data_IF_171814293518
#
_entry.id   IF_171814293518
#
_cell.length_a   1.000
_cell.length_b   1.000
_cell.length_c   1.000
_cell.angle_alpha   90.00
_cell.angle_beta   90.00
_cell.angle_gamma   90.00
#
_symmetry.space_group_name_H-M   'P 1'
#
loop_
_entity.id
_entity.type
_entity.pdbx_description
1 polymer ?
#
# COMPACT_ATOMS: atom_id res chain seq x y z
N UNK A 1 9.09 26.99 25.86
CA UNK A 1 9.42 25.69 24.90
C UNK A 1 8.81 24.61 25.31
N UNK A 2 7.81 24.84 24.73
CA UNK A 2 6.94 23.65 24.90
C UNK A 2 7.62 22.75 23.73
N UNK A 3 7.70 21.38 23.48
CA UNK A 3 8.06 20.40 22.68
C UNK A 3 7.33 20.19 22.42
N UNK A 4 6.60 20.40 20.56
CA UNK A 4 5.96 20.14 19.40
C UNK A 4 6.43 18.87 19.81
N UNK A 5 5.09 17.90 20.25
CA UNK A 5 5.35 16.27 20.44
C UNK A 5 5.48 16.04 18.60
N UNK A 6 5.97 15.03 18.48
CA UNK A 6 6.34 14.68 17.26
C UNK A 6 5.26 14.09 16.68
N UNK A 7 4.54 14.19 15.73
CA UNK A 7 3.46 13.10 15.17
C UNK A 7 3.72 12.40 13.65
N UNK A 8 3.22 10.86 13.51
CA UNK A 8 3.90 10.29 12.65
C UNK A 8 2.25 9.65 12.27
N UNK A 9 2.34 9.63 10.65
CA UNK A 9 1.42 9.00 9.88
C UNK A 9 1.48 7.47 9.76
N UNK A 10 1.39 6.58 10.16
CA UNK A 10 1.73 5.15 9.41
C UNK A 10 0.46 4.76 8.47
N UNK A 11 1.00 4.04 7.21
CA UNK A 11 0.13 3.38 6.04
C UNK A 11 0.66 2.13 5.80
N UNK A 12 -0.26 1.39 5.87
CA UNK A 12 -0.17 -0.09 5.10
C UNK A 12 -0.40 0.69 3.81
N UNK A 13 -0.09 -0.58 3.02
CA UNK A 13 0.21 -0.01 1.20
C UNK A 13 -0.80 -1.15 0.86
N UNK A 14 -1.05 -2.25 0.85
CA UNK A 14 -1.91 -3.17 -0.12
C UNK A 14 -3.08 -3.05 0.19
N UNK A 15 -4.15 -2.66 -0.69
CA UNK A 15 -5.62 -2.30 -0.53
C UNK A 15 -5.92 -0.65 0.44
N UNK A 16 -4.92 -0.63 1.12
CA UNK A 16 -4.92 1.11 1.76
C UNK A 16 -4.59 1.81 0.61
N UNK A 17 -3.05 2.18 0.23
CA UNK A 17 -2.57 2.66 -0.51
C UNK A 17 -2.85 2.93 -1.82
N UNK A 18 -2.85 1.76 -2.33
CA UNK A 18 -3.05 0.96 -3.49
C UNK A 18 -4.31 -0.16 -3.74
N UNK A 19 -4.68 -0.05 -5.26
CA UNK A 19 -5.92 -1.04 -5.19
C UNK A 19 -5.10 -2.36 -5.82
N UNK A 20 -5.12 -3.34 -4.36
CA UNK A 20 -4.58 -4.60 -4.71
C UNK A 20 -3.63 -4.90 -4.01
N UNK A 21 -2.45 -5.70 -4.80
CA UNK A 21 -1.29 -6.06 -4.07
C UNK A 21 0.14 -5.94 -4.57
N UNK A 22 1.00 -5.03 -3.86
CA UNK A 22 2.11 -5.18 -4.57
C UNK A 22 2.68 -6.22 -4.59
N UNK A 23 2.66 -7.58 -3.98
CA UNK A 23 3.80 -8.68 -4.45
C UNK A 23 2.91 -9.12 -5.83
N UNK A 24 1.18 -8.86 -6.02
CA UNK A 24 0.84 -9.72 -7.57
C UNK A 24 1.34 -8.79 -8.51
N UNK A 25 1.84 -7.80 -8.14
CA UNK A 25 2.22 -6.54 -9.44
C UNK A 25 3.70 -6.54 -9.52
N UNK A 26 4.60 -6.91 -8.57
CA UNK A 26 6.05 -7.26 -8.72
C UNK A 26 5.96 -8.89 -9.45
N UNK A 27 5.29 -9.65 -8.70
CA UNK A 27 5.61 -10.86 -9.73
C UNK A 27 4.80 -11.21 -10.76
N UNK A 28 3.67 -10.51 -11.49
CA UNK A 28 2.89 -10.27 -13.11
C UNK A 28 4.61 -9.35 -13.76
N UNK A 29 5.22 -7.96 -13.21
CA UNK A 29 6.44 -7.68 -13.65
C UNK A 29 7.45 -8.27 -14.13
N UNK A 30 7.69 -9.14 -13.05
CA UNK A 30 8.80 -10.02 -12.92
C UNK A 30 8.33 -11.13 -14.29
N UNK A 31 6.89 -11.91 -14.52
CA UNK A 31 7.12 -12.89 -14.86
C UNK A 31 6.74 -12.41 -16.67
N UNK A 32 6.46 -10.77 -17.20
CA UNK A 32 6.81 -10.17 -18.17
C UNK A 32 8.29 -10.31 -18.21
N UNK A 33 9.05 -10.30 -17.85
CA UNK A 33 10.83 -9.74 -18.00
C UNK A 33 11.31 -11.13 -17.98
N UNK A 34 10.83 -12.41 -18.00
CA UNK A 34 10.84 -13.51 -17.90
C UNK A 34 12.03 -14.12 -16.73
N UNK A 35 11.90 -13.58 -15.55
CA UNK A 35 12.22 -14.32 -14.42
C UNK A 35 11.47 -15.25 -13.79
N UNK A 36 10.09 -15.86 -14.55
CA UNK A 36 9.56 -16.78 -13.77
C UNK A 36 8.69 -17.82 -15.50
N UNK A 37 8.84 -18.98 -14.83
CA UNK A 37 7.97 -19.60 -16.41
C UNK A 37 6.86 -19.90 -15.67
N UNK A 38 5.62 -20.46 -16.48
CA UNK A 38 4.55 -20.76 -16.13
C UNK A 38 4.16 -21.61 -15.31
N UNK A 39 5.51 -22.73 -15.02
CA UNK A 39 5.56 -23.49 -14.33
C UNK A 39 5.82 -23.29 -12.92
N UNK A 40 6.69 -22.18 -12.27
CA UNK A 40 6.78 -21.39 -11.69
C UNK A 40 5.26 -21.30 -10.87
N UNK A 41 4.75 -20.11 -11.70
CA UNK A 41 3.44 -19.42 -11.31
C UNK A 41 2.72 -20.95 -10.80
N UNK A 42 2.22 -21.59 -11.34
CA UNK A 42 1.44 -22.80 -11.73
C UNK A 42 1.48 -23.66 -9.92
N UNK A 43 2.80 -23.81 -9.44
CA UNK A 43 3.64 -24.20 -8.79
C UNK A 43 3.11 -23.41 -7.30
N UNK A 44 3.20 -22.18 -7.55
CA UNK A 44 3.17 -20.92 -6.39
C UNK A 44 1.05 -21.24 -6.52
N UNK A 45 0.48 -21.09 -7.42
CA UNK A 45 -1.06 -21.13 -7.27
C UNK A 45 -1.55 -22.25 -7.05
N UNK A 46 -0.82 -23.82 -6.89
CA UNK A 46 -0.89 -24.70 -6.39
C UNK A 46 -0.87 -24.89 -4.87
N UNK A 47 0.49 -23.67 -4.38
CA UNK A 47 0.65 -24.03 -2.91
C UNK A 47 -0.30 -22.95 -2.26
N UNK A 48 -0.58 -21.87 -2.62
CA UNK A 48 -1.63 -21.39 -2.24
C UNK A 48 -3.43 -21.89 -1.95
N UNK A 49 -3.89 -22.69 -3.22
CA UNK A 49 -4.95 -23.25 -3.08
C UNK A 49 -4.96 -24.21 -1.87
N UNK A 50 -3.66 -24.97 -2.36
CA UNK A 50 -3.68 -26.13 -1.21
C UNK A 50 -3.45 -25.45 0.26
N UNK A 51 -2.90 -24.21 0.82
CA UNK A 51 -3.03 -23.73 1.85
C UNK A 51 -4.50 -23.06 2.36
N UNK A 52 -5.06 -22.15 1.62
CA UNK A 52 -6.52 -22.23 1.86
C UNK A 52 -7.50 -23.38 2.27
N UNK A 53 -7.19 -24.47 1.63
CA UNK A 53 -8.44 -25.38 1.60
C UNK A 53 -7.92 -26.37 2.98
N UNK A 54 -6.68 -26.43 2.97
CA UNK A 54 -5.95 -27.52 4.69
C UNK A 54 -6.03 -26.58 5.62
N UNK A 55 -6.62 -25.66 6.06
CA UNK A 55 -6.76 -24.09 7.36
C UNK A 55 -5.49 -24.42 8.14
N UNK A 56 -4.25 -25.56 7.81
CA UNK A 56 -3.44 -25.67 8.75
C UNK A 56 -2.68 -24.53 8.74
N UNK A 57 -2.23 -23.51 9.76
CA UNK A 57 -1.17 -22.46 10.15
C UNK A 57 -0.09 -23.44 10.47
N UNK A 58 0.72 -24.03 9.26
CA UNK A 58 2.04 -24.67 9.62
C UNK A 58 2.95 -23.64 9.06
N UNK A 59 3.96 -22.98 10.32
CA UNK A 59 4.79 -22.38 10.38
C UNK A 59 5.60 -22.38 9.36
N UNK A 60 5.90 -23.64 8.88
CA UNK A 60 6.94 -24.17 7.63
C UNK A 60 6.12 -23.80 6.85
N UNK A 61 4.64 -23.48 6.59
CA UNK A 61 4.24 -23.40 5.41
C UNK A 61 4.56 -21.81 4.98
N UNK A 62 4.11 -21.20 6.00
CA UNK A 62 4.65 -19.60 5.80
C UNK A 62 5.92 -19.17 5.43
N UNK A 63 6.58 -20.01 6.36
CA UNK A 63 8.07 -19.39 6.11
C UNK A 63 8.71 -20.04 4.73
N UNK A 64 7.88 -21.13 3.79
CA UNK A 64 8.25 -21.71 2.41
C UNK A 64 7.59 -20.53 1.53
N UNK A 65 5.84 -20.23 1.79
CA UNK A 65 5.81 -18.90 1.41
C UNK A 65 6.51 -17.32 1.15
N UNK A 66 7.20 -17.19 2.26
CA UNK A 66 8.11 -16.28 2.88
C UNK A 66 9.26 -16.46 1.97
N UNK A 67 10.10 -17.95 1.68
CA UNK A 67 10.78 -17.91 0.94
C UNK A 67 10.93 -17.98 -0.61
N UNK A 68 9.88 -18.48 -0.52
CA UNK A 68 9.31 -18.59 -2.03
C UNK A 68 9.19 -17.23 -3.09
N UNK A 69 8.91 -15.82 -2.11
CA UNK A 69 9.06 -14.76 -2.29
C UNK A 69 10.20 -14.00 -2.65
N UNK A 70 10.99 -14.76 -1.96
CA UNK A 70 12.61 -14.08 -2.05
C UNK A 70 13.63 -14.68 -2.98
N UNK A 71 12.70 -16.18 -2.91
CA UNK A 71 13.67 -17.06 -4.17
C UNK A 71 14.12 -16.84 -5.45
N UNK A 72 13.15 -16.41 -5.93
CA UNK A 72 13.14 -15.27 -7.20
C UNK A 72 13.67 -14.48 -7.22
N UNK A 73 14.23 -13.61 -6.75
CA UNK A 73 15.14 -12.81 -6.53
C UNK A 73 16.72 -13.17 -6.36
N UNK A 74 17.12 -14.29 -5.93
CA UNK A 74 18.55 -14.99 -5.60
C UNK A 74 18.88 -14.96 -6.85
N UNK A 75 20.18 -14.41 -6.55
CA UNK A 75 21.73 -14.41 -6.99
C UNK A 75 21.59 -13.50 -8.25
N UNK A 76 20.45 -12.71 -8.06
CA UNK A 76 20.21 -11.64 -9.05
C UNK A 76 20.64 -9.96 -8.07
N UNK A 77 21.37 -9.08 -8.95
CA UNK A 77 22.42 -7.82 -8.56
C UNK A 77 21.11 -7.18 -8.18
N UNK A 78 21.38 -6.10 -6.36
CA UNK A 78 20.79 -5.15 -5.88
C UNK A 78 20.29 -4.27 -7.03
N UNK A 79 21.09 -3.46 -7.83
CA UNK A 79 21.11 -2.71 -8.83
C UNK A 79 20.20 -2.76 -10.34
N UNK A 80 19.94 -4.26 -10.99
CA UNK A 80 19.24 -5.13 -11.52
C UNK A 80 17.72 -4.92 -11.08
N UNK A 81 17.01 -5.49 -10.10
CA UNK A 81 16.19 -5.50 -9.33
C UNK A 81 15.37 -4.24 -9.22
N UNK A 82 16.18 -3.38 -8.62
CA UNK A 82 15.69 -2.14 -7.98
C UNK A 82 15.35 -1.56 -9.52
N UNK A 83 16.18 -1.57 -10.88
CA UNK A 83 15.56 -1.44 -12.25
C UNK A 83 14.28 -1.45 -12.55
N UNK A 84 14.54 -2.49 -12.42
CA UNK A 84 13.09 -3.52 -12.52
C UNK A 84 12.02 -3.68 -11.54
N UNK A 85 12.28 -3.14 -10.51
CA UNK A 85 11.14 -2.62 -9.26
C UNK A 85 10.79 -1.47 -9.80
N UNK A 86 11.66 0.15 -10.77
CA UNK A 86 10.92 1.07 -10.63
C UNK A 86 10.34 0.75 -11.92
N UNK A 87 10.60 0.48 -13.00
CA UNK A 87 9.70 -0.10 -14.31
C UNK A 87 8.30 -0.82 -13.85
N UNK A 88 8.77 -1.38 -12.66
CA UNK A 88 7.14 -2.15 -12.58
C UNK A 88 6.40 -1.27 -11.61
N UNK A 89 6.75 -0.46 -10.99
CA UNK A 89 6.60 0.55 -10.19
C UNK A 89 5.39 1.57 -10.96
N UNK A 90 6.13 2.31 -12.38
CA UNK A 90 5.53 2.88 -12.77
C UNK A 90 4.39 2.37 -14.44
N UNK A 91 4.42 1.24 -14.32
CA UNK A 91 3.70 0.07 -15.45
C UNK A 91 2.40 -0.27 -14.51
N UNK A 92 2.59 -1.01 -12.99
CA UNK A 92 1.72 -1.43 -12.57
C UNK A 92 1.11 -0.53 -10.94
N UNK A 93 2.10 -0.42 -10.67
CA UNK A 93 2.12 0.54 -9.06
C UNK A 93 1.13 1.51 -9.01
N UNK A 94 1.87 2.32 -9.87
CA UNK A 94 1.73 4.46 -9.87
C UNK A 94 0.00 4.29 -10.24
N UNK A 95 -0.37 3.25 -11.54
CA UNK A 95 -1.66 3.66 -11.88
C UNK A 95 -2.33 3.16 -11.33
N UNK A 96 -2.12 2.05 -9.98
CA UNK A 96 -3.29 1.36 -9.28
C UNK A 96 -3.28 2.27 -7.89
N UNK A 97 -2.40 3.10 -7.66
CA UNK A 97 -2.78 3.97 -6.86
C UNK A 97 -4.24 4.89 -5.94
N UNK A 98 -4.56 4.74 -4.76
CA UNK A 98 -5.59 5.47 -4.56
C UNK A 98 -5.19 7.08 -4.09
N UNK A 99 -6.24 7.69 -5.06
CA UNK A 99 -5.35 9.08 -4.95
C UNK A 99 -6.09 9.79 -3.65
N UNK A 100 -7.33 9.36 -3.49
CA UNK A 100 -8.10 9.86 -1.90
C UNK A 100 -6.90 9.47 -0.38
N UNK A 101 -6.07 8.47 -0.80
CA UNK A 101 -5.74 8.22 0.53
C UNK A 101 -4.02 9.37 0.12
N UNK A 102 -3.66 9.20 -0.90
CA UNK A 102 -2.62 10.06 -1.12
C UNK A 102 -2.87 11.22 -0.58
N UNK A 103 -3.95 12.21 -0.86
CA UNK A 103 -4.57 13.00 -0.18
C UNK A 103 -4.62 13.09 0.87
N UNK A 104 -5.06 12.33 1.62
CA UNK A 104 -5.02 12.22 3.51
C UNK A 104 -3.29 12.23 4.10
N UNK A 105 -2.43 11.39 3.36
CA UNK A 105 -0.75 11.15 3.38
C UNK A 105 -0.26 13.22 3.30
N UNK A 106 -1.21 13.96 2.08
CA UNK A 106 -0.13 14.95 1.64
C UNK A 106 -1.14 15.87 2.89
N UNK A 107 -2.09 15.60 3.03
CA UNK A 107 -2.47 16.60 4.72
C UNK A 107 -1.47 16.34 5.76
N UNK A 108 -1.14 15.35 6.33
CA UNK A 108 -0.22 14.94 7.51
C UNK A 108 1.23 16.23 6.85
N UNK A 109 1.37 15.48 5.52
CA UNK A 109 3.06 16.00 5.57
C UNK A 109 2.86 17.87 4.99
N UNK A 110 1.59 18.41 5.05
CA UNK A 110 1.43 19.96 5.01
C UNK A 110 1.43 20.54 6.33
N UNK A 111 1.02 19.49 7.23
CA UNK A 111 1.19 20.14 8.66
C UNK A 111 2.29 19.71 9.08
N UNK A 112 3.65 19.55 8.64
CA UNK A 112 4.72 19.54 9.70
C UNK A 112 4.85 17.65 9.93
N UNK A 113 3.93 17.04 9.68
CA UNK A 113 4.24 15.41 10.06
C UNK A 113 4.85 14.76 9.62
N UNK A 114 5.26 13.57 9.94
CA UNK A 114 5.83 12.57 9.14
C UNK A 114 5.13 11.49 8.67
N UNK A 115 4.94 10.90 7.39
CA UNK A 115 4.66 9.92 6.99
C UNK A 115 5.58 9.00 6.64
N UNK A 116 5.25 7.46 6.58
CA UNK A 116 5.75 6.19 6.54
C UNK A 116 4.63 5.57 6.51
N UNK A 117 5.25 4.43 5.36
CA UNK A 117 4.84 3.18 4.82
C UNK A 117 4.78 2.05 5.77
N UNK A 118 4.21 1.33 6.05
CA UNK A 118 4.52 0.35 6.97
C UNK A 118 3.81 -0.67 6.10
N UNK A 119 4.68 -1.83 5.26
CA UNK A 119 4.16 -2.93 4.17
C UNK A 119 4.78 -4.31 4.91
N UNK A 120 4.21 -5.16 4.51
CA UNK A 120 5.11 -6.49 3.84
C UNK A 120 5.72 -6.79 3.12
N UNK A 121 5.46 -5.68 1.84
CA UNK A 121 6.57 -5.51 0.26
C UNK A 121 8.02 -5.39 1.07
N UNK A 122 8.66 -5.86 0.05
CA UNK A 122 10.25 -5.52 0.07
C UNK A 122 10.45 -4.42 0.37
N UNK A 123 11.44 -4.18 1.29
CA UNK A 123 11.90 -2.81 1.64
C UNK A 123 12.47 -1.72 0.71
N UNK A 124 13.23 -2.42 -0.39
CA UNK A 124 13.45 -1.49 -1.29
C UNK A 124 11.75 -0.59 -2.27
N UNK A 125 11.21 -1.92 -2.40
CA UNK A 125 9.78 -1.51 -3.03
C UNK A 125 9.28 -0.34 -2.25
N UNK A 126 9.07 -0.61 -0.99
CA UNK A 126 8.59 0.45 -0.05
C UNK A 126 9.06 1.81 0.03
N UNK A 127 10.80 1.80 -0.19
CA UNK A 127 11.37 2.79 -0.13
C UNK A 127 10.87 3.59 -1.39
N UNK A 128 11.07 3.14 -2.75
CA UNK A 128 10.72 3.56 -3.59
C UNK A 128 9.29 4.20 -3.67
N UNK A 129 8.69 3.25 -3.50
CA UNK A 129 7.15 4.34 -2.90
C UNK A 129 7.08 5.24 -2.19
N UNK A 130 8.05 5.54 -1.05
CA UNK A 130 7.75 6.23 -0.27
C UNK A 130 8.50 7.64 -1.01
N UNK A 131 9.29 7.53 -1.70
CA UNK A 131 10.06 8.44 -2.24
C UNK A 131 9.39 8.86 -3.48
N UNK A 132 8.47 8.47 -4.29
CA UNK A 132 7.98 8.93 -5.66
C UNK A 132 6.44 9.77 -5.11
N UNK A 133 6.29 9.53 -3.80
CA UNK A 133 4.90 9.88 -3.03
C UNK A 133 5.58 11.34 -2.52
N UNK A 134 6.77 11.01 -2.22
CA UNK A 134 6.91 12.40 -1.32
C UNK A 134 7.16 12.52 0.62
N UNK A 135 7.23 10.76 0.45
CA UNK A 135 6.63 10.19 1.93
C UNK A 135 7.96 10.24 2.31
N UNK A 136 8.20 10.63 4.04
CA UNK A 136 9.06 10.60 5.00
C UNK A 136 10.12 8.99 4.66
N UNK A 137 9.74 8.34 4.62
CA UNK A 137 10.10 6.98 4.62
C UNK A 137 9.03 5.85 4.48
N UNK A 138 9.73 4.40 4.48
CA UNK A 138 9.26 3.21 4.82
C UNK A 138 9.50 2.08 5.78
N UNK A 139 8.77 1.42 6.48
CA UNK A 139 9.05 -0.03 6.87
C UNK A 139 8.31 -0.74 6.32
N UNK A 140 9.63 -2.07 5.56
CA UNK A 140 9.12 -2.76 4.74
C UNK A 140 9.89 -4.54 4.98
N UNK A 141 9.68 -5.23 4.63
CA UNK A 141 10.27 -6.53 4.61
C UNK A 141 11.75 -6.69 4.12
N UNK A 142 13.13 -6.61 4.79
CA UNK A 142 13.94 -6.61 4.76
C UNK A 142 14.85 -8.39 3.87
N UNK A 143 15.30 -8.15 2.71
CA UNK A 143 15.80 -9.20 2.25
C UNK A 143 17.47 -8.89 2.13
N UNK A 144 17.71 -10.16 2.40
CA UNK A 144 19.82 -10.19 2.74
C UNK A 144 20.39 -10.26 1.28
N UNK A 145 21.25 -8.87 1.39
CA UNK A 145 22.08 -9.04 0.42
C UNK A 145 23.52 -9.28 0.29
N UNK A 146 24.68 -9.82 -0.46
CA UNK A 146 25.90 -10.40 -0.12
C UNK A 146 26.31 -10.02 -1.23
N UNK A 147 27.76 -9.00 -0.97
CA UNK A 147 28.38 -8.27 -2.01
C UNK A 147 27.62 -8.10 -3.30
N UNK A 148 26.67 -7.54 -2.93
CA UNK A 148 25.21 -6.24 -4.07
C UNK A 148 24.65 -7.66 -4.84
N UNK A 149 24.58 -8.64 -4.14
CA UNK A 149 23.63 -9.71 -4.90
C UNK A 149 22.67 -10.33 -3.91
N UNK A 150 21.33 -10.82 -3.95
CA UNK A 150 20.22 -11.35 -3.70
C UNK A 150 20.71 -12.73 -2.84
N UNK A 151 20.45 -13.21 -1.44
CA UNK A 151 20.59 -14.23 -1.31
C UNK A 151 19.71 -15.13 -1.16
N UNK A 152 18.43 -14.60 -1.28
CA UNK A 152 17.16 -15.13 -1.24
C UNK A 152 16.68 -14.94 0.29
N UNK A 153 17.36 -14.86 1.15
CA UNK A 153 16.88 -14.51 2.41
C UNK A 153 16.25 -13.89 3.28
N UNK A 154 15.30 -13.76 3.88
CA UNK A 154 14.90 -12.45 4.95
C UNK A 154 15.37 -12.23 6.02
N UNK A 155 15.58 -10.96 6.74
CA UNK A 155 16.36 -10.61 7.32
C UNK A 155 15.10 -10.20 8.60
N UNK A 156 15.10 -11.19 9.08
CA UNK A 156 13.90 -10.76 10.66
C UNK A 156 12.77 -11.82 10.04
N UNK A 157 11.54 -10.61 10.00
CA UNK A 157 10.10 -11.74 10.16
C UNK A 157 10.00 -10.83 9.09
N UNK A 158 8.24 -11.59 8.03
CA UNK A 158 7.75 -10.59 7.37
C UNK A 158 7.21 -9.60 8.27
N UNK A 159 6.87 -8.29 7.43
CA UNK A 159 6.83 -7.26 8.03
C UNK A 159 5.07 -7.19 8.13
N UNK A 160 4.09 -8.21 9.15
CA UNK A 160 2.62 -8.26 8.84
C UNK A 160 1.99 -8.24 10.05
N UNK A 161 1.38 -8.03 10.35
CA UNK A 161 0.39 -8.13 11.33
C UNK A 161 1.06 -8.05 12.67
N UNK A 162 1.39 -8.22 13.32
CA UNK A 162 2.00 -7.91 15.11
C UNK A 162 3.25 -7.19 15.06
N UNK A 163 3.83 -8.20 13.31
CA UNK A 163 5.13 -7.15 13.45
C UNK A 163 5.77 -5.73 12.56
N UNK A 164 4.31 -5.43 11.94
CA UNK A 164 4.54 -4.09 12.12
C UNK A 164 3.89 -3.06 13.25
N UNK A 165 3.23 -3.50 14.17
CA UNK A 165 3.19 -2.94 15.56
C UNK A 165 5.07 -2.77 16.36
N UNK A 166 4.98 -3.68 16.64
CA UNK A 166 6.98 -4.09 16.51
C UNK A 166 7.30 -3.00 16.25
N UNK A 167 7.56 -2.86 14.67
CA UNK A 167 8.25 -1.83 13.91
C UNK A 167 8.00 -0.53 14.11
N UNK A 168 6.64 -0.08 14.50
CA UNK A 168 6.83 1.21 14.28
C UNK A 168 6.57 1.54 16.03
N UNK A 169 6.58 0.56 17.08
CA UNK A 169 7.31 0.83 18.31
C UNK A 169 9.06 0.87 18.00
N UNK A 170 9.70 0.36 17.43
CA UNK A 170 10.87 0.37 17.62
C UNK A 170 11.50 1.50 16.81
N UNK A 171 10.59 2.16 15.65
CA UNK A 171 10.95 3.38 15.37
C UNK A 171 10.60 4.26 16.05
N UNK A 172 9.54 4.75 17.05
CA UNK A 172 8.97 5.32 17.86
C UNK A 172 10.09 5.30 19.00
N UNK A 173 10.32 4.58 19.73
CA UNK A 173 11.59 4.49 20.27
C UNK A 173 12.58 5.10 20.15
N UNK A 174 13.80 4.67 18.65
CA UNK A 174 14.87 5.49 18.37
C UNK A 174 14.60 6.62 18.15
N UNK A 175 13.63 7.32 17.87
CA UNK A 175 13.44 8.81 17.66
C UNK A 175 12.99 9.31 18.61
N UNK A 176 12.25 8.74 19.86
CA UNK A 176 11.63 9.74 21.06
C UNK A 176 10.44 10.05 20.61
N UNK A 177 9.93 9.80 20.03
CA UNK A 177 8.25 10.13 19.86
C UNK A 177 7.30 9.25 20.58
N UNK A 178 6.29 9.27 20.84
CA UNK A 178 5.04 8.40 21.48
C UNK A 178 4.16 8.34 20.39
N UNK A 179 3.65 6.79 20.07
CA UNK A 179 2.35 6.33 19.41
C UNK A 179 0.69 6.78 19.56
N UNK A 180 0.92 7.13 21.19
CA UNK A 180 -0.13 7.98 21.34
C UNK A 180 -0.27 9.16 20.75
N UNK A 181 0.74 9.93 19.99
CA UNK A 181 0.13 11.29 18.97
C UNK A 181 0.13 10.82 18.06
N UNK A 182 0.49 9.26 16.88
CA UNK A 182 0.42 9.15 15.96
C UNK A 182 -0.74 8.27 15.32
N UNK A 183 -0.73 8.39 13.97
CA UNK A 183 -1.90 7.76 12.93
C UNK A 183 -1.64 7.19 12.35
N UNK A 184 -2.31 6.02 12.67
CA UNK A 184 -2.11 4.70 11.52
C UNK A 184 -3.86 4.11 10.84
N UNK A 185 -3.72 3.66 9.48
CA UNK A 185 -4.21 3.99 8.74
C UNK A 185 -4.20 2.61 8.13
N UNK A 186 -5.19 1.30 7.67
CA UNK A 186 -4.99 -0.32 7.32
C UNK A 186 -6.03 -0.06 6.33
N UNK A 187 -6.55 -1.24 5.69
CA UNK A 187 -7.57 -2.49 4.94
C UNK A 187 -8.27 -3.23 5.97
N UNK A 188 -7.13 -4.12 6.92
CA UNK A 188 -6.66 -5.30 7.14
C UNK A 188 -7.20 -5.46 8.11
N UNK A 189 -7.91 -6.39 8.98
CA UNK A 189 -8.07 -6.77 10.52
C UNK A 189 -6.81 -7.06 10.77
N UNK A 190 -5.92 -7.83 9.98
CA UNK A 190 -4.59 -8.33 10.29
C UNK A 190 -3.47 -7.01 10.88
N UNK A 191 -3.86 -5.93 10.54
CA UNK A 191 -3.14 -4.39 11.17
C UNK A 191 -4.30 -3.87 12.49
N UNK A 192 -4.74 -4.68 13.19
CA UNK A 192 -5.47 -4.31 14.28
C UNK A 192 -4.22 -4.30 15.46
N UNK A 193 -3.40 -5.18 15.00
CA UNK A 193 -2.07 -4.74 16.72
C UNK A 193 -1.72 -3.72 15.93
N UNK A 194 -1.43 -2.88 15.08
CA UNK A 194 -0.55 -1.64 14.58
C UNK A 194 -2.15 -0.69 15.04
N UNK A 195 -3.07 -0.66 14.68
CA UNK A 195 -3.93 0.53 14.69
C UNK A 195 -4.12 0.60 16.40
N UNK A 196 -4.45 -0.43 16.94
CA UNK A 196 -4.68 -0.64 18.29
C UNK A 196 -2.98 0.36 19.39
N UNK A 197 -1.75 0.10 18.49
CA UNK A 197 -0.73 0.52 19.13
C UNK A 197 -0.34 2.41 19.04
N UNK A 198 -1.23 2.90 18.02
CA UNK A 198 -1.71 4.35 18.09
C UNK A 198 -2.64 5.23 18.51
N UNK A 199 -2.92 6.06 18.56
CA UNK A 199 -3.53 7.11 19.32
C UNK A 199 -4.65 7.30 18.21
N UNK A 200 -4.72 7.41 16.69
CA UNK A 200 -5.49 7.77 15.77
C UNK A 200 -5.67 6.82 14.66
N UNK A 201 -6.19 5.54 15.28
CA UNK A 201 -6.86 4.30 14.18
C UNK A 201 -7.59 5.18 13.12
N UNK A 202 -7.26 4.59 11.79
CA UNK A 202 -8.24 4.59 11.10
C UNK A 202 -8.30 3.66 9.97
N UNK A 203 -9.45 3.27 9.68
CA UNK A 203 -9.38 2.34 8.92
C UNK A 203 -9.94 3.00 7.16
N UNK A 204 -9.35 2.55 6.03
CA UNK A 204 -9.64 2.83 4.66
C UNK A 204 -9.43 1.60 4.02
N UNK A 205 -10.68 1.32 3.18
CA UNK A 205 -11.27 0.66 2.62
C UNK A 205 -11.27 -0.91 3.04
N UNK A 206 -11.90 -0.78 4.15
CA UNK A 206 -11.18 -2.05 5.39
C UNK A 206 -12.32 -3.43 4.96
N UNK A 207 -11.64 -4.18 5.03
CA UNK A 207 -12.53 -5.50 4.99
C UNK A 207 -13.54 -5.63 6.34
N UNK A 208 -14.65 -7.03 6.25
CA UNK A 208 -15.50 -6.78 6.67
C UNK A 208 -15.09 -7.05 8.48
N UNK A 209 -14.23 -7.86 9.14
CA UNK A 209 -13.57 -7.41 10.44
C UNK A 209 -13.11 -6.38 10.76
N UNK A 210 -12.27 -5.61 10.19
CA UNK A 210 -11.53 -4.63 10.37
C UNK A 210 -12.95 -3.33 10.24
N UNK A 211 -14.15 -3.47 9.88
CA UNK A 211 -15.07 -2.54 9.30
C UNK A 211 -15.84 -2.79 10.64
N UNK A 212 -16.13 -4.00 11.14
CA UNK A 212 -16.74 -4.41 12.44
C UNK A 212 -15.67 -3.87 13.46
N UNK A 213 -14.64 -4.01 13.83
CA UNK A 213 -13.92 -3.14 14.75
C UNK A 213 -13.79 -1.94 14.35
N UNK A 214 -13.63 -1.12 13.53
CA UNK A 214 -13.80 0.16 13.91
C UNK A 214 -14.85 0.99 13.74
N UNK A 215 -16.28 0.16 13.16
CA UNK A 215 -17.27 0.67 13.75
C UNK A 215 -17.42 0.55 15.40
N UNK A 216 -17.22 -0.71 16.00
CA UNK A 216 -17.15 -1.41 17.72
C UNK A 216 -16.46 -0.11 18.37
N UNK A 217 -15.44 0.23 17.60
CA UNK A 217 -14.70 1.86 18.89
C UNK A 217 -14.47 2.31 17.91
N UNK A 218 -15.52 3.26 17.41
CA UNK A 218 -15.74 4.21 16.59
C UNK A 218 -14.50 4.97 16.08
N UNK A 219 -13.62 4.02 15.05
CA UNK A 219 -12.67 4.30 14.63
C UNK A 219 -13.39 5.06 13.11
N UNK A 220 -12.71 6.04 12.69
CA UNK A 220 -13.14 6.60 11.72
C UNK A 220 -13.13 5.73 9.93
N UNK A 221 -13.74 6.15 9.20
CA UNK A 221 -13.68 5.01 8.09
C UNK A 221 -13.42 5.50 6.91
N UNK A 222 -12.38 5.36 6.04
CA UNK A 222 -12.75 5.93 4.36
C UNK A 222 -12.69 4.75 3.63
N UNK A 223 -14.16 4.79 2.77
CA UNK A 223 -14.09 4.28 1.47
C UNK A 223 -13.97 4.77 0.37
N UNK A 224 -12.88 4.43 -0.58
CA UNK A 224 -12.62 5.07 -2.01
C UNK A 224 -13.22 4.09 -2.83
N UNK A 225 -13.56 3.10 -2.48
CA UNK A 225 -14.44 1.85 -3.56
C UNK A 225 -15.46 2.12 -3.80
N UNK A 226 -16.16 2.82 -3.09
CA UNK A 226 -17.48 3.65 -3.42
C UNK A 226 -17.77 4.84 -4.12
N UNK A 227 -16.53 5.41 -3.41
CA UNK A 227 -16.59 6.95 -4.62
C UNK A 227 -16.37 6.72 -6.27
N UNK A 228 -15.48 5.58 -6.46
CA UNK A 228 -14.58 5.27 -7.81
C UNK A 228 -16.38 4.38 -8.38
N UNK A 229 -17.14 3.91 -7.74
CA UNK A 229 -18.40 3.03 -8.36
C UNK A 229 -19.27 3.95 -8.71
N UNK A 230 -19.47 5.35 -7.99
CA UNK A 230 -20.64 6.36 -8.58
C UNK A 230 -20.02 7.08 -9.82
N UNK A 231 -18.46 7.37 -9.74
CA UNK A 231 -17.52 8.37 -10.58
C UNK A 231 -17.89 7.58 -11.81
N UNK A 232 -17.76 6.18 -12.31
CA UNK A 232 -17.97 5.10 -13.15
C UNK A 232 -19.49 5.31 -13.66
N UNK A 233 -20.32 5.23 -12.79
CA UNK A 233 -21.82 5.16 -13.20
C UNK A 233 -22.52 6.62 -13.50
N UNK A 234 -22.19 7.22 -13.18
CA UNK A 234 -22.76 8.91 -13.12
C UNK A 234 -21.75 9.47 -14.10
N UNK A 235 -20.03 9.49 -14.36
CA UNK A 235 -19.94 10.07 -14.81
C UNK A 235 -20.55 10.25 -16.50
N UNK A 236 -20.51 9.46 -17.22
CA UNK A 236 -20.96 9.26 -18.22
C UNK A 236 -22.37 10.20 -19.13
N UNK A 237 -22.95 10.32 -17.75
CA UNK A 237 -24.51 10.80 -17.59
C UNK A 237 -23.89 12.36 -17.29
N UNK A 238 -23.09 12.93 -16.00
CA UNK A 238 -23.07 14.17 -16.22
C UNK A 238 -22.27 14.44 -17.26
N UNK A 239 -21.23 13.84 -17.94
CA UNK A 239 -20.45 14.50 -19.14
C UNK A 239 -21.96 15.13 -20.18
N UNK A 240 -22.92 14.26 -20.32
CA UNK A 240 -23.81 14.22 -21.48
C UNK A 240 -24.67 15.45 -20.99
N UNK A 241 -25.22 15.58 -19.88
CA UNK A 241 -26.11 16.99 -19.38
C UNK A 241 -25.31 18.21 -19.47
N UNK A 242 -24.06 18.12 -19.17
CA UNK A 242 -22.90 19.09 -19.26
C UNK A 242 -22.69 19.48 -20.92
N UNK A 243 -22.90 18.75 -21.92
CA UNK A 243 -22.59 18.70 -22.84
C UNK A 243 -23.87 19.12 -23.98
N UNK A 244 -24.94 18.84 -23.28
CA UNK A 244 -26.49 19.36 -23.58
C UNK A 244 -27.07 20.77 -22.81
N UNK A 245 -26.55 20.88 -21.34
CA UNK A 245 -26.70 22.36 -21.05
C UNK A 245 -25.84 23.48 -21.86
N UNK A 246 -25.05 23.04 -22.49
CA UNK A 246 -23.90 24.16 -23.28
C UNK A 246 -24.37 24.01 -24.50
N UNK A 247 -25.09 23.34 -25.09
CA UNK A 247 -26.09 23.43 -26.48
C UNK A 247 -27.35 24.18 -26.27
N UNK A 248 -27.78 24.41 -24.80
CA UNK A 248 -29.02 25.34 -24.47
C UNK A 248 -29.18 26.36 -24.02
N UNK A 249 -27.62 26.79 -24.04
CA UNK A 249 -26.87 27.89 -23.35
C UNK A 249 -27.20 29.30 -24.52
N UNK A 250 -27.88 30.40 -24.34
CA UNK A 250 -27.87 31.29 -25.30
C UNK A 250 -26.67 32.08 -25.51
N UNK A 251 -25.94 31.56 -26.80
CA UNK A 251 -24.83 32.31 -27.64
C UNK A 251 -25.48 33.06 -28.63
N UNK A 252 -25.43 34.57 -28.62
CA UNK A 252 -25.18 35.47 -29.31
C UNK A 252 -26.06 35.05 -30.66
N UNK A 253 -27.68 35.81 -30.21
CA UNK A 253 -28.48 36.30 -31.52
C UNK A 253 -28.04 38.42 -31.01
N UNK A 254 -26.27 38.57 -31.23
CA UNK A 254 -26.37 40.09 -31.46
C UNK A 254 -24.94 39.99 -32.33
N UNK A 255 -24.90 39.76 -33.42
CA UNK A 255 -24.19 40.54 -34.73
C UNK A 255 -24.84 40.39 -35.85
N UNK A 256 -25.55 41.37 -36.06
CA UNK A 256 -25.31 41.94 -37.46
C UNK A 256 -26.57 43.14 -37.40
N UNK A 257 -26.22 44.13 -37.45
CA UNK A 257 -26.72 45.67 -37.53
C UNK A 257 -25.74 46.54 -36.72
N UNK A 258 -24.59 47.03 -38.12
CA UNK A 258 -24.47 48.29 -38.79
C UNK A 258 -23.32 47.73 -39.61
#
# INVERSE_FOLDING_TARGET
MALTEKRVAFFDVDNTLLKGSTLFFLGRGMYQRGFFTKKDISAFVLANLRYRLTGKENKDEIARFQNAATDFIKGHNVVEIEKIGQEIYEEYVSPAIWQGTVEIAQEHLSKGEEVWLVTATPLDMANLMAKRLGFTGALGTKVETENGIYTGKMIGNLLHGKEKAKAISELANKNGFSLKNCYGYSDSHHDIPLLEAVGYPRAINPDTLLEIRAYRDNWPVYDFRRARRIKKFFGPIAGRLAAFASLLSPRNLNRKGK
#
